data_IF_893565264658
#
_entry.id   IF_893565264658
#
_cell.length_a   1.000
_cell.length_b   1.000
_cell.length_c   1.000
_cell.angle_alpha   90.00
_cell.angle_beta   90.00
_cell.angle_gamma   90.00
#
_symmetry.space_group_name_H-M   'P 1'
#
loop_
_entity.id
_entity.type
_entity.pdbx_description
1 polymer ?
#
# COMPACT_ATOMS: atom_id res chain seq x y z
N UNK A 1 -8.94 -9.67 -11.58
CA UNK A 1 -7.55 -10.27 -11.63
C UNK A 1 -6.60 -9.05 -11.68
N UNK A 2 -5.49 -8.85 -10.85
CA UNK A 2 -4.66 -7.99 -10.57
C UNK A 2 -3.37 -7.63 -11.91
N UNK A 3 -3.49 -6.33 -12.24
CA UNK A 3 -2.27 -6.10 -13.47
C UNK A 3 -1.43 -6.69 -13.22
N UNK A 4 -0.38 -6.54 -14.23
CA UNK A 4 1.40 -7.11 -14.23
C UNK A 4 2.13 -5.78 -13.90
N UNK A 5 1.66 -4.33 -13.74
CA UNK A 5 2.19 -3.18 -13.42
C UNK A 5 2.19 -3.35 -11.84
N UNK A 6 0.42 -3.62 -11.67
CA UNK A 6 0.70 -3.58 -9.98
C UNK A 6 1.43 -4.66 -8.99
N UNK A 7 1.93 -5.50 -9.95
CA UNK A 7 2.12 -6.39 -9.28
C UNK A 7 4.28 -6.28 -9.26
N UNK A 8 4.60 -5.53 -10.25
CA UNK A 8 5.69 -4.81 -10.21
C UNK A 8 6.00 -3.92 -9.04
N UNK A 9 5.08 -2.95 -8.96
CA UNK A 9 4.97 -2.04 -7.76
C UNK A 9 4.94 -2.65 -6.61
N UNK A 10 4.37 -3.86 -6.27
CA UNK A 10 4.30 -4.41 -5.15
C UNK A 10 5.68 -4.77 -4.93
N UNK A 11 6.08 -5.45 -5.34
CA UNK A 11 7.75 -6.09 -5.16
C UNK A 11 8.31 -4.80 -4.78
N UNK A 12 8.76 -3.69 -5.22
CA UNK A 12 9.40 -2.21 -4.87
C UNK A 12 8.55 -1.86 -3.80
N UNK A 13 7.22 -1.66 -3.65
CA UNK A 13 7.01 -1.48 -2.51
C UNK A 13 7.17 -2.65 -0.88
N UNK A 14 7.11 -4.10 -1.05
CA UNK A 14 7.58 -4.70 -0.05
C UNK A 14 8.79 -4.20 0.21
N UNK A 15 9.84 -3.90 -0.38
CA UNK A 15 11.67 -3.89 -1.04
C UNK A 15 11.14 -2.70 0.14
N UNK A 16 10.97 -1.28 -0.49
CA UNK A 16 11.13 -0.03 0.46
C UNK A 16 10.44 0.33 1.46
N UNK A 17 9.17 -0.84 1.82
CA UNK A 17 8.57 -0.44 3.02
C UNK A 17 9.56 -0.76 4.30
N UNK A 18 10.39 0.33 4.97
CA UNK A 18 10.81 0.44 6.28
C UNK A 18 10.22 1.08 7.03
N UNK A 19 10.31 0.54 8.35
CA UNK A 19 9.91 1.14 9.46
C UNK A 19 9.57 2.55 9.81
N UNK A 20 10.50 3.10 9.39
CA UNK A 20 10.51 4.63 9.12
C UNK A 20 10.34 5.27 8.25
N UNK A 21 10.23 5.02 7.06
CA UNK A 21 9.67 5.32 5.82
C UNK A 21 8.01 5.74 6.04
N UNK A 22 7.82 7.28 6.04
CA UNK A 22 6.31 7.62 6.23
C UNK A 22 5.73 7.41 4.91
N UNK A 23 4.24 7.44 4.65
CA UNK A 23 3.46 7.02 3.37
C UNK A 23 3.75 7.95 1.99
N UNK A 24 3.60 9.02 2.37
CA UNK A 24 4.47 10.28 1.11
C UNK A 24 5.57 9.70 0.73
N UNK A 25 6.84 9.62 1.63
CA UNK A 25 8.07 8.84 0.92
C UNK A 25 8.23 7.68 0.07
N UNK A 26 7.92 7.13 0.70
CA UNK A 26 7.33 5.76 0.21
C UNK A 26 6.49 5.99 -1.34
N UNK A 27 5.85 6.89 -1.28
CA UNK A 27 4.92 7.67 -2.49
C UNK A 27 5.69 7.85 -3.74
N UNK A 28 6.22 8.65 -3.04
CA UNK A 28 7.69 9.28 -4.13
C UNK A 28 8.64 8.62 -4.60
N UNK A 29 9.08 7.72 -3.70
CA UNK A 29 10.21 6.42 -3.93
C UNK A 29 9.00 5.51 -4.81
N UNK A 30 8.64 5.02 -5.02
CA UNK A 30 7.36 4.40 -5.70
C UNK A 30 7.73 4.81 -6.96
N UNK A 31 6.94 6.09 -7.01
CA UNK A 31 7.27 7.23 -8.43
C UNK A 31 8.23 7.81 -8.91
N UNK A 32 9.40 7.64 -7.79
CA UNK A 32 10.61 7.87 -9.29
C UNK A 32 11.11 6.50 -9.51
N UNK A 33 11.25 5.49 -9.07
CA UNK A 33 11.36 3.84 -10.23
C UNK A 33 10.16 3.68 -10.77
N UNK A 34 8.79 4.24 -11.02
CA UNK A 34 7.76 4.21 -11.59
C UNK A 34 7.03 5.22 -12.17
N UNK A 35 7.35 6.46 -12.72
CA UNK A 35 7.25 7.81 -13.11
C UNK A 35 5.91 7.65 -13.82
N UNK A 36 4.99 6.89 -14.80
CA UNK A 36 4.15 6.86 -14.99
C UNK A 36 2.85 5.94 -14.70
N UNK A 37 2.83 5.76 -13.06
CA UNK A 37 2.43 4.59 -12.39
C UNK A 37 0.88 5.48 -11.82
N UNK A 38 0.11 5.61 -12.39
CA UNK A 38 -1.26 6.16 -12.01
C UNK A 38 -1.72 5.45 -10.11
N UNK A 39 -2.33 6.86 -9.38
CA UNK A 39 -2.49 6.65 -7.97
C UNK A 39 -3.14 4.95 -7.82
N UNK A 40 -4.20 4.82 -9.09
CA UNK A 40 -4.74 3.70 -8.71
C UNK A 40 -3.83 2.31 -8.43
N UNK A 41 -2.87 2.13 -9.45
CA UNK A 41 -2.19 1.52 -9.59
C UNK A 41 -1.10 1.12 -8.41
N UNK A 42 -0.91 2.42 -7.68
CA UNK A 42 -0.03 2.17 -6.96
C UNK A 42 -0.93 2.00 -5.58
N UNK A 43 -1.71 2.17 -5.40
CA UNK A 43 -2.84 1.96 -4.16
C UNK A 43 -3.26 0.55 -4.24
N UNK A 44 -3.59 -0.20 -5.73
CA UNK A 44 -4.04 -1.34 -5.91
C UNK A 44 -2.55 -2.46 -5.18
N UNK A 45 -0.98 -1.85 -5.87
CA UNK A 45 -0.15 -2.74 -5.27
C UNK A 45 0.75 -2.81 -3.61
N UNK A 46 0.19 -1.77 -2.84
CA UNK A 46 0.17 -1.28 -1.62
C UNK A 46 -0.99 -2.10 -0.92
N UNK A 47 -1.73 -2.33 -1.20
CA UNK A 47 -3.06 -3.88 -0.63
C UNK A 47 -2.94 -5.07 -1.07
N UNK A 48 -1.94 -5.34 -2.44
CA UNK A 48 -1.32 -6.48 -3.02
C UNK A 48 -0.03 -7.21 -2.13
N UNK A 49 0.97 -5.82 -1.34
CA UNK A 49 2.01 -5.85 -0.74
C UNK A 49 1.66 -6.18 0.93
N UNK A 50 0.22 -5.82 1.01
CA UNK A 50 -0.59 -5.83 2.43
C UNK A 50 -1.22 -7.39 2.79
N UNK A 51 -1.32 -8.01 1.80
CA UNK A 51 -1.83 -8.93 1.43
C UNK A 51 -0.91 -10.45 1.19
N UNK A 52 0.47 -9.89 0.48
CA UNK A 52 1.61 -10.91 0.10
C UNK A 52 2.78 -10.56 1.82
N UNK A 53 2.29 -9.49 2.31
CA UNK A 53 3.32 -9.64 3.21
C UNK A 53 2.83 -10.16 4.86
N UNK A 54 1.23 -9.75 4.88
CA UNK A 54 0.11 -10.78 5.59
C UNK A 54 0.20 -11.99 6.28
N UNK A 55 0.94 -12.72 4.83
CA UNK A 55 1.17 -14.23 4.73
C UNK A 55 2.48 -14.60 5.15
N UNK A 56 3.30 -13.74 5.70
CA UNK A 56 4.82 -13.84 6.39
C UNK A 56 5.26 -13.06 7.66
N UNK A 57 4.11 -12.47 8.15
CA UNK A 57 4.51 -11.46 9.20
C UNK A 57 3.07 -11.61 9.93
N UNK A 58 1.87 -11.74 10.53
CA UNK A 58 1.03 -11.19 11.05
C UNK A 58 0.85 -10.41 12.01
N UNK A 59 1.54 -9.68 12.39
CA UNK A 59 1.85 -8.35 13.12
C UNK A 59 1.79 -7.16 12.02
N UNK A 60 2.44 -7.29 11.15
CA UNK A 60 2.80 -6.48 10.53
C UNK A 60 1.04 -6.22 9.59
N UNK A 61 0.61 -6.94 9.62
CA UNK A 61 -0.89 -7.69 8.52
C UNK A 61 -1.77 -6.61 9.96
N UNK A 62 -1.25 -7.07 10.97
CA UNK A 62 -2.55 -6.11 11.86
C UNK A 62 -2.45 -4.68 12.25
N UNK A 63 -1.24 -4.12 11.66
CA UNK A 63 -0.97 -2.77 12.03
C UNK A 63 -1.64 -1.89 10.45
N UNK A 64 -1.63 -2.93 9.67
CA UNK A 64 -2.03 -2.25 8.27
C UNK A 64 -3.34 -1.89 8.38
N UNK A 65 -3.80 -3.49 8.97
CA UNK A 65 -5.97 -2.98 9.00
C UNK A 65 -5.69 -2.28 9.88
N UNK A 66 -5.65 -1.96 11.13
CA UNK A 66 -5.66 -0.76 11.76
C UNK A 66 -5.70 -0.06 11.46
N UNK A 67 -4.53 0.76 10.63
CA UNK A 67 -4.47 2.10 9.81
C UNK A 67 -5.62 2.30 8.74
N UNK A 68 -5.84 1.24 7.86
CA UNK A 68 -7.16 1.32 7.17
C UNK A 68 -8.41 1.25 7.55
N UNK A 69 -8.70 1.14 8.89
CA UNK A 69 -9.35 1.26 9.70
C UNK A 69 -10.08 2.69 10.10
N UNK A 70 -9.04 3.21 10.46
CA UNK A 70 -8.80 4.57 11.01
C UNK A 70 -8.88 5.78 9.93
N UNK A 71 -8.44 5.37 8.59
CA UNK A 71 -8.20 6.12 7.55
C UNK A 71 -9.37 5.90 6.73
N UNK A 72 -10.45 5.44 7.38
CA UNK A 72 -11.25 4.93 6.65
C UNK A 72 -12.60 6.14 6.98
N UNK A 73 -12.92 6.90 5.22
CA UNK A 73 -13.78 8.26 5.86
C UNK A 73 -15.18 7.55 6.30
N UNK A 74 -16.01 7.87 7.87
CA UNK A 74 -17.12 7.64 8.03
C UNK A 74 -18.06 7.97 6.87
N UNK A 75 -18.26 6.94 5.92
CA UNK A 75 -19.63 7.22 4.72
C UNK A 75 -20.71 7.33 5.48
N UNK A 76 -21.57 8.23 6.00
CA UNK A 76 -23.00 8.20 7.20
C UNK A 76 -22.42 9.21 8.26
N UNK A 77 -22.24 10.91 7.62
CA UNK A 77 -22.80 11.35 8.89
C UNK A 77 -24.27 12.46 8.41
N UNK A 78 -25.59 11.93 8.02
CA UNK A 78 -26.26 12.84 8.13
C UNK A 78 -27.19 12.91 9.09
N UNK A 79 -27.50 13.34 9.81
CA UNK A 79 -28.27 13.42 11.06
C UNK A 79 -27.74 13.47 12.54
#
# INVERSE_FOLDING_TARGET
>A
MVTKRAQEICAVLVRLAAPDLSPKQLFDAVRQEFPDATRKEIVRAAFLAVITTADADCNKARKLQSFALAERPVAGTEI
#
